data_IF_739823093479
#
_entry.id   IF_739823093479
#
_cell.length_a   1.000
_cell.length_b   1.000
_cell.length_c   1.000
_cell.angle_alpha   90.00
_cell.angle_beta   90.00
_cell.angle_gamma   90.00
#
_symmetry.space_group_name_H-M   'P 1'
#
loop_
_entity.id
_entity.type
_entity.pdbx_description
1 polymer ?
#
# COMPACT_ATOMS: atom_id res chain seq x y z
N UNK A 1 8.95 3.82 3.59
CA UNK A 1 9.26 4.87 4.61
C UNK A 1 10.43 4.46 6.13
N UNK A 2 11.00 5.06 6.55
CA UNK A 2 12.16 4.56 7.68
C UNK A 2 11.12 3.51 8.74
N UNK A 3 10.25 4.22 9.11
CA UNK A 3 9.44 3.04 10.12
C UNK A 3 9.09 1.84 9.99
N UNK A 4 8.62 1.64 8.71
CA UNK A 4 8.01 0.28 7.85
C UNK A 4 9.70 -0.22 8.08
N UNK A 5 10.61 0.17 7.33
CA UNK A 5 11.50 -0.52 7.42
C UNK A 5 12.35 -1.10 8.78
N UNK A 6 12.02 -0.18 10.01
CA UNK A 6 12.55 -0.43 11.18
C UNK A 6 11.46 -1.70 11.85
N UNK A 7 10.05 -1.64 11.65
CA UNK A 7 9.38 -2.41 11.68
C UNK A 7 9.30 -3.80 11.26
N UNK A 8 9.94 -3.71 9.91
CA UNK A 8 10.35 -5.05 9.52
C UNK A 8 11.48 -5.67 9.92
N UNK A 9 12.60 -5.26 9.47
CA UNK A 9 13.97 -5.35 10.54
C UNK A 9 13.76 -6.30 11.41
N UNK A 10 12.88 -6.24 12.50
CA UNK A 10 12.75 -6.38 13.93
C UNK A 10 11.77 -7.28 14.17
N UNK A 11 10.53 -7.58 13.11
CA UNK A 11 9.71 -8.56 13.68
C UNK A 11 9.98 -9.30 12.15
N UNK A 12 10.20 -9.66 10.99
CA UNK A 12 10.67 -10.55 9.88
C UNK A 12 12.32 -10.47 9.50
N UNK A 13 13.59 -10.30 10.38
CA UNK A 13 14.83 -9.81 9.17
C UNK A 13 14.51 -10.91 8.41
N UNK A 14 14.55 -12.30 8.26
CA UNK A 14 15.21 -12.88 7.39
C UNK A 14 13.99 -12.68 5.71
N UNK A 15 12.70 -12.29 6.06
CA UNK A 15 12.03 -11.79 5.11
C UNK A 15 12.36 -10.39 4.52
N UNK A 16 12.84 -9.69 5.58
CA UNK A 16 13.51 -8.26 5.15
C UNK A 16 14.22 -8.01 4.12
N UNK A 17 15.86 -8.72 4.20
CA UNK A 17 16.60 -9.26 4.04
C UNK A 17 16.38 -10.08 2.50
N UNK A 18 15.59 -10.89 2.04
CA UNK A 18 15.33 -11.16 0.90
C UNK A 18 14.55 -10.26 0.21
N UNK A 19 13.43 -9.89 0.17
CA UNK A 19 12.54 -8.98 0.01
C UNK A 19 13.37 -7.21 -0.32
N UNK A 20 14.31 -6.57 0.27
CA UNK A 20 15.22 -5.99 0.47
C UNK A 20 16.02 -6.50 -0.85
N UNK A 21 16.20 -7.38 -0.96
CA UNK A 21 18.03 -7.60 -2.03
C UNK A 21 16.81 -7.64 -3.30
N UNK A 22 15.88 -8.49 -3.56
CA UNK A 22 15.13 -9.32 -4.95
C UNK A 22 14.03 -7.83 -5.26
N UNK A 23 13.85 -7.49 -4.22
CA UNK A 23 12.09 -6.72 -4.72
C UNK A 23 11.71 -5.04 -4.80
N UNK A 24 12.30 -4.97 -3.72
CA UNK A 24 12.76 -3.74 -3.45
C UNK A 24 14.68 -2.77 -3.25
N UNK A 25 15.53 -3.21 -4.03
CA UNK A 25 16.98 -3.30 -3.88
C UNK A 25 17.05 -1.79 -3.77
N UNK A 26 16.42 -1.02 -4.41
CA UNK A 26 16.20 0.82 -4.06
C UNK A 26 15.53 1.25 -2.67
N UNK A 27 15.31 0.12 -2.03
CA UNK A 27 14.48 0.61 -0.89
C UNK A 27 13.34 0.87 -0.71
N UNK A 28 12.59 1.12 0.91
CA UNK A 28 11.07 1.28 0.76
C UNK A 28 10.99 2.90 0.15
N UNK A 29 10.67 3.56 -1.11
CA UNK A 29 10.29 4.70 -1.15
C UNK A 29 8.93 5.45 -0.56
N UNK A 30 9.10 6.58 -0.68
CA UNK A 30 7.79 7.38 0.53
C UNK A 30 6.23 6.67 -0.64
N UNK A 31 6.54 6.44 -1.99
CA UNK A 31 5.37 5.56 -2.94
C UNK A 31 4.93 3.96 -2.22
N UNK A 32 5.79 3.76 -1.44
CA UNK A 32 5.04 2.36 -0.42
C UNK A 32 4.74 2.97 0.98
N UNK A 33 3.68 2.35 1.45
CA UNK A 33 3.04 2.64 2.54
C UNK A 33 2.87 1.25 3.24
N UNK A 34 2.99 1.37 4.24
CA UNK A 34 2.90 -0.20 5.18
C UNK A 34 1.85 0.07 5.98
N UNK A 35 0.87 -1.12 5.92
CA UNK A 35 -0.09 -1.23 6.89
C UNK A 35 -0.31 -3.04 7.62
N UNK A 36 -0.70 -3.29 8.86
CA UNK A 36 -0.94 -4.88 8.96
C UNK A 36 -0.66 -4.43 10.66
N UNK A 37 -1.35 -5.60 10.89
CA UNK A 37 -2.09 -5.84 12.35
C UNK A 37 -2.11 -7.27 12.67
N UNK A 38 -1.71 -7.61 13.83
CA UNK A 38 -1.77 -8.79 14.60
C UNK A 38 -3.11 -9.50 14.56
N UNK A 39 -2.71 -10.73 13.17
CA UNK A 39 -4.18 -11.75 12.63
C UNK A 39 -4.60 -10.88 11.23
N UNK A 40 -4.34 -9.93 10.84
CA UNK A 40 -4.88 -9.34 10.03
C UNK A 40 -3.69 -8.43 8.96
N UNK A 41 -4.03 -9.18 7.74
CA UNK A 41 -2.81 -8.80 6.64
C UNK A 41 -3.95 -8.82 5.15
N UNK A 42 -3.49 -8.83 4.21
CA UNK A 42 -4.10 -8.45 2.82
C UNK A 42 -3.57 -9.63 2.25
N UNK A 43 -4.29 -10.77 1.55
CA UNK A 43 -4.07 -11.71 1.26
C UNK A 43 -3.85 -12.23 -0.37
N UNK A 44 -3.67 -13.34 -0.76
CA UNK A 44 -3.20 -13.55 -2.28
C UNK A 44 -5.00 -13.15 -2.87
N UNK A 45 -4.62 -12.33 -4.01
CA UNK A 45 -6.46 -12.06 -4.57
C UNK A 45 -6.83 -10.68 -4.31
N UNK A 46 -6.08 -10.28 -3.36
CA UNK A 46 -6.25 -8.57 -2.97
C UNK A 46 -5.66 -7.44 -3.73
N UNK A 47 -5.18 -7.95 -4.06
CA UNK A 47 -3.92 -6.67 -5.31
C UNK A 47 -5.10 -5.97 -6.06
N UNK A 48 -4.70 -4.72 -5.88
CA UNK A 48 -5.45 -3.81 -6.56
C UNK A 48 -6.54 -3.28 -5.95
N UNK A 49 -7.02 -4.02 -4.42
CA UNK A 49 -7.56 -3.58 -3.64
C UNK A 49 -7.63 -2.59 -2.85
N UNK A 50 -8.30 -1.85 -1.97
CA UNK A 50 -8.55 -0.33 -1.24
C UNK A 50 -7.79 -1.00 -0.13
N UNK A 51 -7.09 0.05 0.76
CA UNK A 51 -6.74 -0.10 2.09
C UNK A 51 -7.20 1.52 2.53
N UNK A 52 -8.78 1.36 3.02
CA UNK A 52 -9.46 2.45 3.14
C UNK A 52 -9.61 3.14 4.83
N UNK A 53 -9.68 3.91 5.43
CA UNK A 53 -10.32 4.40 6.75
C UNK A 53 -11.28 4.94 6.62
N UNK A 54 -12.45 4.56 7.47
CA UNK A 54 -13.74 5.70 7.47
C UNK A 54 -13.26 6.74 8.66
N UNK A 55 -13.69 7.94 8.11
CA UNK A 55 -13.96 8.67 9.46
C UNK A 55 -15.19 8.96 10.04
N UNK A 56 -14.47 10.16 11.20
CA UNK A 56 -16.06 10.09 11.68
C UNK A 56 -17.37 10.97 11.13
N UNK A 57 -17.15 11.43 10.05
CA UNK A 57 -18.05 12.16 9.06
C UNK A 57 -18.59 10.70 8.66
N UNK A 58 -18.72 9.26 8.84
CA UNK A 58 -19.05 8.41 7.64
C UNK A 58 -18.74 7.98 6.07
N UNK A 59 -17.35 9.11 5.93
CA UNK A 59 -16.76 8.79 4.41
C UNK A 59 -15.57 7.98 4.69
N UNK A 60 -15.35 6.83 4.12
CA UNK A 60 -14.20 6.34 2.98
C UNK A 60 -13.12 7.27 2.56
N UNK A 61 -11.86 7.10 2.82
CA UNK A 61 -10.78 7.55 2.36
C UNK A 61 -9.74 6.20 1.93
N UNK A 62 -9.32 6.14 0.46
CA UNK A 62 -8.60 5.72 0.35
C UNK A 62 -7.17 6.12 0.68
N UNK A 63 -6.22 5.34 1.52
CA UNK A 63 -4.86 6.01 1.73
C UNK A 63 -4.01 4.80 1.14
N UNK A 64 -4.53 3.33 0.73
CA UNK A 64 -3.16 2.67 -0.15
C UNK A 64 -3.92 1.89 -1.42
N UNK A 65 -3.08 1.38 -1.87
CA UNK A 65 -3.44 -0.02 -2.81
C UNK A 65 -2.87 -1.12 -2.54
N UNK A 66 -3.65 -2.02 -2.33
CA UNK A 66 -2.68 -3.58 -1.95
C UNK A 66 -1.90 -3.72 -3.47
N UNK A 67 -0.65 -4.14 -3.10
CA UNK A 67 0.53 -4.18 -4.05
C UNK A 67 0.74 -5.83 -3.23
N UNK A 68 1.26 -5.94 -2.36
CA UNK A 68 2.45 -7.15 -1.88
C UNK A 68 2.08 -7.74 -0.16
N UNK A 69 1.38 -8.50 -0.22
CA UNK A 69 0.69 -9.01 1.09
C UNK A 69 1.86 -9.95 1.12
N UNK A 70 2.65 -10.06 2.25
CA UNK A 70 3.78 -10.61 2.74
C UNK A 70 3.00 -12.04 3.38
N UNK A 71 2.45 -12.11 3.84
CA UNK A 71 1.48 -13.32 4.60
C UNK A 71 -0.19 -13.03 4.11
N UNK A 72 -0.91 -14.38 4.88
CA UNK A 72 -2.80 -14.23 4.48
C UNK A 72 -2.45 -14.00 6.31
N UNK A 73 -2.85 -13.05 6.83
CA UNK A 73 -2.78 -12.67 8.66
C UNK A 73 -2.00 -13.77 9.03
N UNK A 74 -0.87 -13.74 9.21
CA UNK A 74 0.51 -14.34 10.20
C UNK A 74 0.26 -14.25 11.84
N UNK A 75 0.51 -14.71 12.53
CA UNK A 75 0.81 -14.71 14.05
C UNK A 75 2.60 -13.30 13.93
N UNK A 76 2.80 -13.46 13.09
CA UNK A 76 3.65 -12.29 13.11
C UNK A 76 3.55 -10.99 12.53
N UNK A 77 4.37 -9.54 13.39
CA UNK A 77 3.71 -8.20 12.62
C UNK A 77 4.15 -7.97 12.00
N UNK A 78 4.16 -8.33 10.72
CA UNK A 78 4.75 -8.27 9.15
C UNK A 78 3.84 -7.04 8.55
N UNK A 79 4.00 -5.90 8.36
CA UNK A 79 3.28 -4.91 7.46
C UNK A 79 3.57 -5.30 6.15
N UNK A 80 2.26 -5.69 6.17
CA UNK A 80 1.92 -5.37 3.96
C UNK A 80 2.87 -4.12 3.15
N UNK A 81 2.79 -4.37 2.10
CA UNK A 81 3.18 -3.24 1.06
C UNK A 81 1.76 -2.43 0.25
N UNK A 82 1.88 -1.37 0.65
CA UNK A 82 0.91 -0.92 -0.41
C UNK A 82 0.80 0.30 -1.06
N UNK A 83 0.44 0.68 -2.62
CA UNK A 83 0.99 1.68 -3.04
C UNK A 83 0.51 2.55 -2.28
N UNK A 84 1.26 4.01 -1.76
CA UNK A 84 1.10 4.96 -1.42
C UNK A 84 -0.20 5.91 -2.30
N UNK A 85 -1.17 6.26 -2.21
CA UNK A 85 -2.07 6.87 -2.90
C UNK A 85 -1.95 8.62 -2.62
N UNK A 86 -1.09 9.14 -1.88
CA UNK A 86 -1.16 10.35 -0.88
C UNK A 86 0.03 11.02 -2.13
N UNK A 87 1.06 10.07 -2.92
CA UNK A 87 1.96 9.77 -3.20
C UNK A 87 1.54 10.11 -5.06
N UNK A 88 0.36 9.95 -5.82
CA UNK A 88 0.17 10.01 -7.07
C UNK A 88 -1.49 10.57 -7.17
N UNK A 89 -1.63 11.58 -6.03
CA UNK A 89 -2.67 12.32 -5.91
C UNK A 89 -3.10 13.34 -7.07
N UNK A 90 -1.53 13.93 -7.24
CA UNK A 90 -1.92 14.78 -8.83
C UNK A 90 -1.59 14.55 -9.83
N UNK A 91 -0.90 13.35 -9.99
CA UNK A 91 -1.33 12.09 -10.94
C UNK A 91 -2.71 12.00 -11.42
N UNK A 92 -3.43 11.59 -10.39
CA UNK A 92 -4.91 11.15 -10.54
C UNK A 92 -5.66 11.88 -10.34
N UNK A 93 -5.75 13.11 -10.53
CA UNK A 93 -5.98 14.35 -10.46
C UNK A 93 -6.24 15.00 -11.73
N UNK A 94 -4.71 14.92 -12.49
CA UNK A 94 -4.29 15.10 -14.10
C UNK A 94 -5.01 14.58 -15.30
N UNK A 95 -4.72 13.21 -14.54
CA UNK A 95 -5.43 12.31 -15.81
C UNK A 95 -7.01 11.73 -16.04
N UNK A 96 -7.73 12.28 -14.56
CA UNK A 96 -9.27 12.14 -14.40
C UNK A 96 -9.95 13.94 -14.38
N UNK A 97 -9.34 14.64 -14.43
CA UNK A 97 -9.59 16.36 -14.91
C UNK A 97 -9.39 16.15 -16.66
N UNK A 98 -8.42 15.49 -16.97
CA UNK A 98 -8.49 15.57 -18.64
C UNK A 98 -9.10 13.98 -19.37
N UNK A 99 -9.66 13.47 -18.76
CA UNK A 99 -10.87 12.93 -19.13
C UNK A 99 -12.18 13.13 -18.99
N UNK A 100 -12.35 14.58 -18.38
CA UNK A 100 -13.40 15.02 -18.03
C UNK A 100 -13.78 16.16 -19.60
N UNK A 101 -12.62 16.42 -19.75
CA UNK A 101 -12.76 17.24 -21.37
C UNK A 101 -13.41 16.03 -22.48
N UNK A 102 -13.03 14.87 -22.67
CA UNK A 102 -13.50 14.44 -23.17
C UNK A 102 -15.02 13.67 -22.94
N UNK A 103 -16.18 14.38 -23.01
CA UNK A 103 -17.21 13.71 -23.29
C UNK A 103 -17.49 13.02 -24.20
N UNK A 104 -18.30 11.84 -24.42
CA UNK A 104 -18.73 10.95 -25.27
C UNK A 104 -19.66 11.79 -26.36
N UNK A 105 -19.42 11.65 -27.13
CA UNK A 105 -20.07 12.46 -28.32
C UNK A 105 -21.36 11.26 -28.61
N UNK A 106 -22.21 11.92 -28.66
CA UNK A 106 -23.98 11.27 -28.64
C UNK A 106 -23.65 10.59 -29.81
#
# INVERSE_FOLDING_TARGET
>A
NSECESQWRQHAPDVYETTRTYIYPQGLTDQILCAGRLGVDACKGDSGGPLSHLNTNDHHTVFGIVSKGTTCADIAIVPGFYTNVASYVDWIYNITSSMSTLQPTP
#
